data_IF_420724767870
#
_entry.id   IF_420724767870
#
_cell.length_a   1.000
_cell.length_b   1.000
_cell.length_c   1.000
_cell.angle_alpha   90.00
_cell.angle_beta   90.00
_cell.angle_gamma   90.00
#
_symmetry.space_group_name_H-M   'P 1'
#
loop_
_entity.id
_entity.type
_entity.pdbx_description
1 polymer ?
#
# COMPACT_ATOMS: atom_id res chain seq x y z
N UNK A 1 -6.77 14.81 8.92
CA UNK A 1 -6.06 13.68 7.80
C UNK A 1 -5.87 11.80 8.21
N UNK A 2 -6.11 11.67 7.77
CA UNK A 2 -6.44 10.31 7.70
C UNK A 2 -4.93 9.29 6.89
N UNK A 3 -3.95 8.80 7.40
CA UNK A 3 -2.60 7.93 7.15
C UNK A 3 -3.41 6.46 7.03
N UNK A 4 -3.37 5.58 6.40
CA UNK A 4 -3.09 3.97 6.32
C UNK A 4 -2.24 3.56 5.50
N UNK A 5 -1.93 3.08 5.78
CA UNK A 5 -0.64 2.37 4.75
C UNK A 5 -0.68 1.02 3.49
N UNK A 6 -0.36 0.99 2.35
CA UNK A 6 -1.06 -0.22 1.60
C UNK A 6 0.52 -1.03 1.94
N UNK A 7 1.54 -0.32 1.56
CA UNK A 7 3.07 -0.93 1.41
C UNK A 7 3.86 -1.74 0.32
N UNK A 8 2.42 -2.30 -0.36
CA UNK A 8 3.02 -2.68 -1.55
C UNK A 8 1.74 -3.36 -2.16
N UNK A 9 1.89 -4.24 -3.23
CA UNK A 9 0.95 -4.57 -4.50
C UNK A 9 0.71 -6.08 -3.73
N UNK A 10 -0.84 -6.42 -4.06
CA UNK A 10 -1.02 -7.45 -3.67
C UNK A 10 -0.69 -8.64 -3.40
N UNK A 11 0.26 -9.76 -4.65
CA UNK A 11 0.71 -10.98 -4.72
C UNK A 11 2.06 -10.36 -3.53
N UNK A 12 2.73 -9.56 -3.38
CA UNK A 12 3.69 -9.42 -1.88
C UNK A 12 3.10 -9.12 -1.12
N UNK A 13 2.03 -8.53 -0.92
CA UNK A 13 1.33 -7.95 0.82
C UNK A 13 0.95 -9.39 1.01
N UNK A 14 0.10 -10.41 0.59
CA UNK A 14 0.02 -12.08 0.52
C UNK A 14 1.71 -12.35 1.41
N UNK A 15 2.19 -12.44 1.18
CA UNK A 15 3.47 -12.51 1.68
C UNK A 15 4.10 -12.39 2.82
N UNK A 16 4.33 -11.02 2.73
CA UNK A 16 4.60 -9.93 4.21
C UNK A 16 3.78 -9.61 4.98
N UNK A 17 2.48 -9.89 4.82
CA UNK A 17 1.27 -9.38 5.62
C UNK A 17 0.23 -10.97 6.01
N UNK A 18 0.01 -11.57 5.73
CA UNK A 18 -0.43 -12.86 6.20
C UNK A 18 -2.23 -12.29 6.51
N UNK A 19 -1.81 -12.02 7.67
CA UNK A 19 -3.15 -11.41 8.46
C UNK A 19 -3.80 -10.13 8.16
N UNK A 20 -3.19 -9.62 7.00
CA UNK A 20 -3.83 -8.09 6.45
C UNK A 20 -4.21 -8.73 5.33
N UNK A 21 -5.54 -8.10 4.80
CA UNK A 21 -5.87 -7.92 3.40
C UNK A 21 -6.07 -7.08 2.87
N UNK A 22 -5.49 -6.81 1.37
CA UNK A 22 -5.44 -5.61 0.98
C UNK A 22 -6.14 -4.83 0.14
N UNK A 23 -7.80 -5.97 0.13
CA UNK A 23 -8.95 -5.33 -0.25
C UNK A 23 -9.53 -4.41 0.96
N UNK A 24 -9.36 -4.58 2.46
CA UNK A 24 -9.75 -4.58 3.65
C UNK A 24 -8.50 -2.89 3.82
N UNK A 25 -7.65 -2.91 3.16
CA UNK A 25 -6.98 -1.49 3.91
C UNK A 25 -7.50 -0.72 2.50
N UNK A 26 -7.71 -1.32 1.20
CA UNK A 26 -8.72 -0.13 0.54
C UNK A 26 -9.70 0.59 1.24
N UNK A 27 -10.68 -0.65 1.81
CA UNK A 27 -11.74 -0.36 2.69
C UNK A 27 -11.87 0.93 3.69
N UNK A 28 -10.72 0.42 4.83
CA UNK A 28 -10.41 1.82 5.48
C UNK A 28 -10.21 2.91 4.86
N UNK A 29 -9.49 3.33 3.63
CA UNK A 29 -8.93 4.43 3.14
C UNK A 29 -10.50 5.07 2.78
N UNK A 30 -11.40 3.87 2.15
CA UNK A 30 -13.02 4.60 1.34
C UNK A 30 -13.77 4.92 2.59
N UNK A 31 -13.67 4.36 3.70
CA UNK A 31 -14.33 4.83 4.87
C UNK A 31 -13.91 6.30 5.66
N UNK A 32 -12.39 6.10 5.79
CA UNK A 32 -12.06 7.70 5.96
C UNK A 32 -12.22 8.70 5.20
N UNK A 33 -12.35 8.77 3.48
CA UNK A 33 -12.90 9.88 2.85
C UNK A 33 -14.34 9.69 2.88
N UNK A 34 -15.29 8.54 3.05
CA UNK A 34 -16.48 9.04 3.19
C UNK A 34 -16.51 9.92 4.70
N UNK A 35 -15.91 9.45 5.19
CA UNK A 35 -16.11 10.52 6.50
C UNK A 35 -15.43 11.99 6.89
N UNK A 36 -15.37 12.36 5.01
CA UNK A 36 -14.45 13.44 5.12
C UNK A 36 -13.53 13.99 5.80
N UNK A 37 -12.52 13.00 5.57
CA UNK A 37 -10.96 12.75 6.17
C UNK A 37 -10.15 12.80 4.55
N UNK A 38 -9.01 14.16 4.96
CA UNK A 38 -8.36 13.85 3.80
C UNK A 38 -7.55 12.37 3.94
N UNK A 39 -7.66 11.71 3.01
CA UNK A 39 -6.50 10.76 2.89
C UNK A 39 -5.37 10.36 2.43
N UNK A 40 -4.50 9.49 2.71
CA UNK A 40 -3.05 9.34 2.37
C UNK A 40 -2.40 7.88 2.80
N UNK A 41 -2.09 7.22 1.92
CA UNK A 41 -0.97 6.35 1.55
C UNK A 41 0.10 5.79 1.22
N UNK A 42 0.88 4.89 1.19
CA UNK A 42 1.96 4.71 0.91
C UNK A 42 2.42 3.72 -0.11
N UNK A 43 3.44 3.44 -1.09
CA UNK A 43 3.53 2.15 -1.79
C UNK A 43 5.40 2.45 -1.47
N UNK A 44 6.02 1.03 -1.34
CA UNK A 44 7.12 0.54 -1.07
C UNK A 44 7.45 0.27 -2.39
N UNK A 45 8.60 0.40 -3.28
CA UNK A 45 9.13 0.17 -4.33
C UNK A 45 10.75 -0.92 -4.11
N UNK A 46 10.91 -1.85 -4.68
CA UNK A 46 11.65 -2.81 -4.70
C UNK A 46 11.87 -4.13 -4.09
N UNK A 47 10.52 -4.18 -3.58
CA UNK A 47 10.54 -5.34 -3.29
C UNK A 47 10.06 -6.79 -3.89
N UNK A 48 10.27 -6.31 -5.45
CA UNK A 48 9.82 -7.71 -6.50
C UNK A 48 8.86 -7.28 -7.39
N UNK A 49 7.76 -6.22 -7.13
CA UNK A 49 6.87 -5.69 -7.97
C UNK A 49 7.46 -5.29 -9.08
N UNK A 50 6.04 -5.21 -10.34
CA UNK A 50 5.74 -4.77 -11.64
C UNK A 50 5.92 -3.82 -11.73
N UNK A 51 6.26 -2.77 -13.03
CA UNK A 51 5.58 -1.85 -13.20
C UNK A 51 4.07 -1.67 -13.13
N UNK A 52 3.66 -2.35 -14.09
CA UNK A 52 2.17 -3.03 -14.40
C UNK A 52 1.06 -3.36 -12.85
N UNK A 53 1.84 -3.91 -11.80
CA UNK A 53 1.75 -4.02 -10.79
C UNK A 53 1.44 -3.16 -9.20
N UNK A 54 2.32 -1.93 -9.83
CA UNK A 54 2.53 -0.76 -8.88
C UNK A 54 1.31 0.31 -9.62
N UNK A 55 1.06 0.28 -10.90
CA UNK A 55 -0.19 0.89 -12.00
C UNK A 55 -1.20 0.52 -11.45
N UNK A 56 -1.32 -0.77 -11.23
CA UNK A 56 -2.59 -1.33 -10.49
C UNK A 56 -2.84 -0.93 -9.59
N UNK A 57 -1.86 -0.78 -8.27
CA UNK A 57 -1.89 -0.54 -7.06
C UNK A 57 -2.44 0.99 -6.91
N UNK A 58 -1.91 1.54 -7.95
CA UNK A 58 -1.83 3.51 -7.33
C UNK A 58 -3.39 3.79 -8.20
N UNK A 59 -4.14 2.37 -9.13
CA UNK A 59 -5.34 3.00 -9.73
C UNK A 59 -6.66 2.71 -8.57
N UNK A 60 -6.23 1.69 -7.60
CA UNK A 60 -6.78 1.01 -6.31
C UNK A 60 -7.46 1.94 -5.56
N UNK A 61 -5.93 2.54 -5.03
CA UNK A 61 -5.73 3.82 -4.34
C UNK A 61 -6.56 5.21 -4.29
N UNK A 62 -6.53 5.32 -5.68
CA UNK A 62 -7.18 6.55 -5.82
C UNK A 62 -8.52 6.15 -6.23
N UNK A 63 -9.14 5.23 -6.45
CA UNK A 63 -10.50 4.64 -6.55
C UNK A 63 -11.31 4.46 -5.24
N UNK A 64 -10.09 3.99 -4.42
CA UNK A 64 -10.60 3.89 -2.85
C UNK A 64 -11.00 5.24 -2.03
N UNK A 65 -10.28 6.23 -3.03
CA UNK A 65 -10.66 8.10 -2.32
C UNK A 65 -9.37 8.36 -1.66
N UNK A 66 -7.54 7.55 -1.71
CA UNK A 66 -6.99 8.00 -1.50
C UNK A 66 -6.54 9.42 -2.11
N UNK A 67 -5.92 10.22 -1.74
CA UNK A 67 -5.63 11.64 -1.73
C UNK A 67 -4.04 12.23 -2.42
N UNK A 68 -3.25 11.30 -1.22
CA UNK A 68 -1.87 11.64 -0.98
C UNK A 68 -1.30 10.18 -0.93
N UNK A 69 0.05 10.15 -1.99
CA UNK A 69 0.43 8.52 -2.06
C UNK A 69 1.77 9.06 -1.61
N UNK A 70 2.51 8.57 -1.20
CA UNK A 70 3.97 8.23 -1.10
C UNK A 70 4.69 6.98 -1.43
N UNK A 71 5.63 7.29 -2.56
CA UNK A 71 6.47 6.04 -2.52
C UNK A 71 7.72 6.02 -2.06
N UNK A 72 8.19 5.24 -1.49
CA UNK A 72 9.57 4.86 -1.05
C UNK A 72 10.31 4.07 -1.94
N UNK A 73 11.29 4.34 -1.76
CA UNK A 73 12.45 2.93 -1.77
C UNK A 73 12.65 1.49 -0.53
N UNK A 74 12.41 0.22 -1.29
CA UNK A 74 12.63 -0.47 -0.49
C UNK A 74 14.00 -0.28 0.36
N UNK A 75 14.41 0.14 1.62
CA UNK A 75 15.94 -0.19 2.25
C UNK A 75 16.06 -1.28 2.57
N UNK A 76 17.08 -1.32 2.10
CA UNK A 76 17.38 -3.30 2.76
C UNK A 76 18.94 -2.59 3.96
N UNK A 77 18.31 -2.44 5.56
CA UNK A 77 19.50 -2.71 6.19
C UNK A 77 20.18 -4.01 6.88
N UNK A 78 21.13 -3.86 7.17
CA UNK A 78 21.96 -4.58 7.66
C UNK A 78 21.71 -6.46 8.30
N UNK A 79 20.45 -5.93 8.29
CA UNK A 79 19.59 -7.00 9.63
C UNK A 79 19.25 -8.21 8.92
N UNK A 80 19.14 -9.62 9.45
CA UNK A 80 18.37 -10.52 8.40
C UNK A 80 17.04 -10.17 7.52
N UNK A 81 16.86 -10.52 6.39
CA UNK A 81 15.99 -10.74 5.73
C UNK A 81 14.77 -10.77 6.24
N UNK A 82 13.26 -10.26 6.15
CA UNK A 82 12.25 -10.89 5.86
C UNK A 82 12.23 -11.60 4.54
N UNK A 83 12.63 -13.44 4.24
CA UNK A 83 12.58 -13.51 3.14
C UNK A 83 11.56 -13.63 2.71
N UNK A 84 11.35 -13.00 1.57
CA UNK A 84 10.36 -13.35 0.54
C UNK A 84 10.74 -14.25 -0.15
#
# INVERSE_FOLDING_TARGET
MFAHNLETVPRIFKRIRPAFRYDRSLDVITKARAAGLVTKSNLILGMGETPDEVTAALHDLHHAGCEIITMLPFLVGPGPMHPL
#
